data_IF_830857217028
#
_entry.id   IF_830857217028
#
_cell.length_a   1.000
_cell.length_b   1.000
_cell.length_c   1.000
_cell.angle_alpha   90.00
_cell.angle_beta   90.00
_cell.angle_gamma   90.00
#
_symmetry.space_group_name_H-M   'P 1'
#
loop_
_entity.id
_entity.type
_entity.pdbx_description
1 polymer ?
#
# COMPACT_ATOMS: atom_id res chain seq x y z
N UNK A 1 -19.00 4.15 -2.47
CA UNK A 1 -17.77 3.81 -3.23
C UNK A 1 -16.52 3.56 -2.73
N UNK A 2 -16.50 3.47 -0.99
CA UNK A 2 -15.72 3.31 -0.34
C UNK A 2 -15.14 1.97 0.56
N UNK A 3 -16.16 1.04 0.31
CA UNK A 3 -16.22 -0.24 1.35
C UNK A 3 -14.74 -1.28 0.35
N UNK A 4 -14.05 -0.99 -0.90
CA UNK A 4 -13.15 -2.12 -0.98
C UNK A 4 -11.61 -1.46 -0.64
N UNK A 5 -11.65 -0.47 -0.81
CA UNK A 5 -10.26 0.24 0.10
C UNK A 5 -10.98 -0.05 1.38
N UNK A 6 -11.50 -0.26 2.37
CA UNK A 6 -11.25 -0.67 4.00
C UNK A 6 -10.79 -2.35 4.32
N UNK A 7 -11.13 -3.01 3.14
CA UNK A 7 -10.88 -4.31 2.86
C UNK A 7 -9.83 -5.23 2.91
N UNK A 8 -9.44 -4.10 1.63
CA UNK A 8 -7.85 -3.97 1.61
C UNK A 8 -6.70 -3.92 2.55
N UNK A 9 -7.46 -2.61 2.96
CA UNK A 9 -6.52 -2.39 4.23
C UNK A 9 -6.45 -3.44 5.11
N UNK A 10 -7.44 -3.97 5.56
CA UNK A 10 -8.09 -4.76 6.59
C UNK A 10 -7.24 -6.46 6.68
N UNK A 11 -7.45 -6.56 5.50
CA UNK A 11 -6.54 -7.72 4.93
C UNK A 11 -5.34 -7.83 4.84
N UNK A 12 -4.31 -6.65 4.61
CA UNK A 12 -3.11 -6.34 4.85
C UNK A 12 -2.38 -6.06 5.90
N UNK A 13 -3.24 -5.75 6.84
CA UNK A 13 -2.50 -5.65 8.60
C UNK A 13 -2.41 -6.29 8.96
N UNK A 14 -3.36 -7.54 8.48
CA UNK A 14 -3.80 -9.51 9.27
C UNK A 14 -2.53 -10.07 8.82
N UNK A 15 -1.70 -9.65 7.45
CA UNK A 15 -0.29 -9.90 6.89
C UNK A 15 0.56 -9.92 8.64
N UNK A 16 1.29 -10.51 8.62
CA UNK A 16 2.49 -11.15 9.31
C UNK A 16 3.34 -9.77 9.30
N UNK A 17 4.75 -9.60 10.24
CA UNK A 17 5.61 -8.72 10.34
C UNK A 17 6.20 -8.43 9.31
N UNK A 18 6.72 -8.85 8.50
CA UNK A 18 7.47 -9.19 7.52
C UNK A 18 6.50 -9.83 6.04
N UNK A 19 5.64 -9.73 5.40
CA UNK A 19 5.11 -10.69 4.17
C UNK A 19 6.09 -10.33 2.87
N UNK A 20 5.85 -11.60 1.97
CA UNK A 20 6.60 -11.42 0.84
C UNK A 20 6.04 -10.46 -0.53
N UNK A 21 6.81 -10.18 -1.35
CA UNK A 21 5.73 -9.48 -2.03
C UNK A 21 5.04 -10.55 -2.97
N UNK A 22 4.86 -11.95 -2.85
CA UNK A 22 3.81 -12.35 -3.48
C UNK A 22 3.04 -13.03 -2.84
N UNK A 23 3.30 -12.67 -1.65
CA UNK A 23 1.57 -13.02 -0.77
C UNK A 23 1.34 -11.71 -0.49
N UNK A 24 1.69 -10.32 -1.02
CA UNK A 24 0.84 -9.07 -1.17
C UNK A 24 0.11 -9.33 -2.12
N UNK A 25 1.21 -9.43 -3.41
CA UNK A 25 0.44 -9.64 -5.09
C UNK A 25 -0.97 -10.66 -5.02
N UNK A 26 -0.55 -11.61 -4.50
CA UNK A 26 -1.98 -12.79 -4.20
C UNK A 26 -2.85 -12.50 -3.39
N UNK A 27 -3.09 -11.51 -2.23
CA UNK A 27 -3.66 -11.38 -1.49
C UNK A 27 -4.39 -9.59 -2.23
N UNK A 28 -4.40 -8.69 -3.11
CA UNK A 28 -4.30 -7.76 -3.76
C UNK A 28 -4.82 -7.78 -5.20
N UNK A 29 -4.46 -9.17 -5.70
CA UNK A 29 -4.88 -9.35 -6.91
C UNK A 29 -6.32 -8.98 -7.62
N UNK A 30 -7.51 -9.12 -6.40
CA UNK A 30 -8.79 -9.00 -6.79
C UNK A 30 -8.82 -7.23 -7.04
N UNK A 31 -8.19 -6.38 -6.19
CA UNK A 31 -7.76 -4.94 -5.98
C UNK A 31 -7.04 -4.23 -7.20
N UNK A 32 -6.14 -5.00 -8.27
CA UNK A 32 -5.49 -4.72 -9.28
C UNK A 32 -6.50 -3.73 -10.05
N UNK A 33 -7.20 -4.15 -10.88
CA UNK A 33 -8.40 -4.11 -11.73
C UNK A 33 -9.21 -2.69 -11.54
N UNK A 34 -9.31 -2.22 -9.83
CA UNK A 34 -10.34 -1.35 -9.43
C UNK A 34 -8.82 -0.28 -9.26
N UNK A 35 -7.58 -0.49 -9.15
CA UNK A 35 -6.67 0.56 -8.91
C UNK A 35 -6.30 1.02 -9.61
N UNK A 36 -6.73 0.06 -10.58
CA UNK A 36 -6.09 0.83 -12.83
C UNK A 36 -6.91 1.77 -12.91
N UNK A 37 -8.09 1.46 -12.32
CA UNK A 37 -9.47 2.60 -13.00
C UNK A 37 -9.45 3.78 -11.87
N UNK A 38 -9.27 3.40 -11.04
CA UNK A 38 -9.16 4.09 -9.97
C UNK A 38 -7.92 4.52 -8.88
N UNK A 39 -6.55 5.09 -9.11
CA UNK A 39 -5.90 5.27 -8.24
C UNK A 39 -5.82 6.09 -6.77
N UNK A 40 -7.04 6.11 -6.33
CA UNK A 40 -6.86 6.67 -5.38
C UNK A 40 -7.41 6.00 -4.42
N UNK A 41 -8.27 4.77 -5.06
CA UNK A 41 -8.35 3.91 -3.91
C UNK A 41 -7.21 3.21 -3.09
N UNK A 42 -5.90 3.13 -3.76
CA UNK A 42 -4.54 2.46 -3.95
C UNK A 42 -4.19 3.43 -2.99
N UNK A 43 -4.12 4.93 -3.23
CA UNK A 43 -3.97 6.18 -2.07
C UNK A 43 -4.41 6.17 -0.67
N UNK A 44 -5.75 5.54 -0.47
CA UNK A 44 -6.19 5.13 0.77
C UNK A 44 -5.58 3.98 0.91
N UNK A 45 -5.57 3.12 0.87
CA UNK A 45 -5.06 2.06 1.35
C UNK A 45 -3.88 2.49 1.92
N UNK A 46 -2.62 2.74 0.73
CA UNK A 46 -1.44 3.47 1.59
C UNK A 46 -1.10 4.13 2.92
N UNK A 47 -2.36 5.24 3.00
CA UNK A 47 -2.43 5.89 3.82
C UNK A 47 -2.81 5.23 5.18
N UNK A 48 -3.77 4.29 5.03
CA UNK A 48 -4.18 3.51 6.02
C UNK A 48 -2.88 2.93 6.59
N UNK A 49 -1.68 2.25 5.92
CA UNK A 49 -0.68 1.44 6.74
C UNK A 49 -0.27 2.57 6.77
N UNK A 50 0.06 3.76 6.14
CA UNK A 50 1.06 5.01 7.14
C UNK A 50 0.18 5.62 8.46
N UNK A 51 -0.69 5.17 8.78
CA UNK A 51 -1.42 5.42 9.89
C UNK A 51 -1.60 4.36 11.40
N UNK A 52 -1.49 3.01 10.54
CA UNK A 52 -1.15 2.12 11.58
C UNK A 52 0.20 1.90 11.50
N UNK A 53 1.08 2.53 11.27
CA UNK A 53 2.89 2.74 11.29
C UNK A 53 3.26 1.27 10.34
N UNK A 54 2.74 0.92 9.50
CA UNK A 54 3.24 -0.33 8.44
C UNK A 54 3.63 0.47 7.46
N UNK A 55 5.00 0.87 7.99
CA UNK A 55 6.01 1.76 6.68
C UNK A 55 6.28 0.25 5.61
N UNK A 56 6.86 -0.10 6.06
CA UNK A 56 7.56 -1.58 5.16
C UNK A 56 6.16 -2.08 4.35
N UNK A 57 5.46 -2.60 5.41
CA UNK A 57 4.07 -2.81 4.03
C UNK A 57 3.57 -1.86 3.06
N UNK A 58 3.51 -0.56 3.33
CA UNK A 58 3.36 0.53 2.38
C UNK A 58 4.49 0.34 1.25
N UNK A 59 5.30 0.72 1.62
CA UNK A 59 6.36 0.14 0.77
C UNK A 59 6.35 -0.93 -0.06
N UNK A 60 6.19 -1.95 0.08
CA UNK A 60 5.81 -3.42 -0.68
C UNK A 60 4.82 -3.14 -1.27
N UNK A 61 3.83 -2.60 -0.94
CA UNK A 61 2.53 -2.60 -1.60
C UNK A 61 2.96 -1.82 -3.03
N UNK A 62 3.44 -0.58 -2.97
CA UNK A 62 3.79 0.56 -3.42
C UNK A 62 5.00 -0.33 -4.35
N UNK A 63 6.01 -0.91 -4.68
CA UNK A 63 6.35 -2.19 -5.36
C UNK A 63 5.42 -3.31 -6.52
N UNK A 64 4.79 -3.59 -5.52
CA UNK A 64 3.42 -4.58 -6.34
C UNK A 64 2.66 -4.07 -6.78
N UNK A 65 2.51 -2.48 -7.08
CA UNK A 65 1.63 -1.49 -7.72
C UNK A 65 2.51 -1.46 -9.34
N UNK A 66 3.83 -1.47 -9.06
CA UNK A 66 5.02 -1.09 -9.79
C UNK A 66 4.52 -2.39 -11.02
N UNK A 67 4.73 -3.53 -10.12
CA UNK A 67 5.31 -5.31 -11.18
C UNK A 67 4.00 -5.40 -11.61
N UNK A 68 2.42 -5.22 -11.20
CA UNK A 68 1.32 -4.77 -11.43
C UNK A 68 0.67 -4.29 -12.76
N UNK A 69 1.70 -3.14 -13.33
CA UNK A 69 1.14 -1.80 -13.82
C UNK A 69 0.26 -1.35 -13.50
N UNK A 70 -0.01 -0.80 -12.25
CA UNK A 70 -1.13 0.35 -11.45
C UNK A 70 -0.03 1.39 -11.60
N UNK A 71 -0.46 2.75 -12.34
CA UNK A 71 -0.04 3.78 -11.95
C UNK A 71 0.42 4.13 -10.79
N UNK A 72 1.89 4.70 -10.59
CA UNK A 72 2.32 5.09 -9.30
C UNK A 72 2.57 6.67 -9.69
N UNK A 73 1.77 7.78 -8.96
CA UNK A 73 2.14 8.93 -8.79
C UNK A 73 2.31 9.39 -7.52
N UNK A 74 2.56 10.60 -7.20
CA UNK A 74 3.20 11.65 -6.37
C UNK A 74 2.19 11.45 -5.33
N UNK A 75 0.71 11.15 -4.88
CA UNK A 75 -0.04 11.09 -3.96
C UNK A 75 0.64 9.45 -3.64
N UNK A 76 0.92 8.46 -3.80
CA UNK A 76 1.09 7.35 -3.74
C UNK A 76 3.01 7.11 -3.23
N UNK A 77 3.87 7.62 -3.23
CA UNK A 77 4.98 7.80 -2.91
C UNK A 77 4.82 9.18 -1.56
N UNK A 78 3.99 9.80 -1.65
CA UNK A 78 3.91 10.58 -0.13
C UNK A 78 3.05 9.89 0.73
N UNK A 79 2.58 9.26 0.41
CA UNK A 79 1.68 8.59 1.49
C UNK A 79 2.63 7.11 2.14
N UNK A 80 3.86 6.47 1.62
CA UNK A 80 4.34 5.90 1.74
C UNK A 80 5.59 6.73 2.48
N UNK A 81 6.03 8.09 1.73
CA UNK A 81 7.40 8.79 2.91
C UNK A 81 6.70 9.57 4.42
N UNK A 82 4.87 9.69 4.13
CA UNK A 82 4.19 9.65 5.83
C UNK A 82 4.43 8.97 6.47
N UNK A 83 4.26 7.93 5.97
CA UNK A 83 4.35 6.51 6.75
C UNK A 83 5.61 6.52 7.45
N UNK A 84 6.81 6.47 6.79
CA UNK A 84 8.18 6.38 7.11
C UNK A 84 8.84 7.40 8.00
N UNK A 85 8.31 8.91 7.87
CA UNK A 85 7.89 9.65 8.69
C UNK A 85 7.94 9.34 10.73
N UNK A 86 6.55 8.65 10.07
CA UNK A 86 5.62 8.30 11.17
C UNK A 86 6.10 7.03 12.09
N UNK A 87 7.32 6.10 11.85
CA UNK A 87 7.14 4.57 12.33
C UNK A 87 9.07 5.28 12.88
N UNK A 88 9.42 6.68 12.51
CA UNK A 88 11.22 6.73 12.76
C UNK A 88 11.93 5.89 11.49
N UNK A 89 11.22 5.68 10.81
CA UNK A 89 11.99 4.68 9.57
C UNK A 89 12.41 5.79 8.40
N UNK A 90 13.09 6.73 8.63
CA UNK A 90 13.25 7.92 7.07
C UNK A 90 14.41 7.27 7.13
N UNK A 91 15.09 5.92 6.76
CA UNK A 91 15.93 5.35 5.78
C UNK A 91 14.89 4.58 4.65
N UNK A 92 13.68 4.34 5.06
CA UNK A 92 13.26 4.01 3.81
C UNK A 92 12.40 4.43 2.89
N UNK A 93 13.09 5.92 3.11
CA UNK A 93 11.82 7.16 2.75
C UNK A 93 13.05 7.75 1.41
N UNK A 94 14.65 7.69 1.14
CA UNK A 94 15.80 8.12 1.04
C UNK A 94 16.18 7.34 -0.15
#
# INVERSE_FOLDING_TARGET
>A
MAAHSHAELGLLLALGAAPSSEEVQRLLRPAWRSWKSNPKLATQVLSGLAKERRAALAAQVLGCMRAESVEVNVFHFSAVIAACSRTGEWQLAL
#
